data_IF_647608064278
#
_entry.id   IF_647608064278
#
_cell.length_a   1.000
_cell.length_b   1.000
_cell.length_c   1.000
_cell.angle_alpha   90.00
_cell.angle_beta   90.00
_cell.angle_gamma   90.00
#
_symmetry.space_group_name_H-M   'P 1'
#
loop_
_entity.id
_entity.type
_entity.pdbx_description
1 polymer ?
#
# COMPACT_ATOMS: atom_id res chain seq x y z
N UNK A 1 -22.73 -1.77 -7.75
CA UNK A 1 -22.68 -0.57 -6.39
C UNK A 1 -21.67 -0.36 -5.63
N UNK A 2 -20.95 0.58 -5.67
CA UNK A 2 -19.39 0.25 -6.11
C UNK A 2 -18.88 0.05 -4.21
N UNK A 3 -18.03 -0.28 -3.64
CA UNK A 3 -17.80 -0.70 -2.35
C UNK A 3 -16.27 -0.32 -2.68
N UNK A 4 -15.63 0.70 -3.66
CA UNK A 4 -14.33 1.13 -3.50
C UNK A 4 -14.46 2.01 -2.49
N UNK A 5 -15.00 3.05 -2.45
CA UNK A 5 -14.35 4.10 -2.01
C UNK A 5 -13.72 3.46 -0.21
N UNK A 6 -14.48 2.71 0.53
CA UNK A 6 -14.12 2.33 1.94
C UNK A 6 -12.77 1.44 1.86
N UNK A 7 -12.14 1.30 1.16
CA UNK A 7 -10.67 0.52 0.49
C UNK A 7 -9.98 1.57 0.88
N UNK A 8 -10.19 2.51 -0.61
CA UNK A 8 -9.13 3.94 -0.25
C UNK A 8 -9.24 4.22 1.28
N UNK A 9 -10.20 4.26 1.80
CA UNK A 9 -10.41 5.09 3.46
C UNK A 9 -9.37 4.50 3.83
N UNK A 10 -9.47 3.04 3.90
CA UNK A 10 -8.40 2.37 4.88
C UNK A 10 -7.31 2.13 4.37
N UNK A 11 -6.61 2.11 3.49
CA UNK A 11 -5.34 3.10 2.82
C UNK A 11 -4.72 3.74 2.85
N UNK A 12 -5.78 5.10 3.00
CA UNK A 12 -5.25 6.21 3.64
C UNK A 12 -4.80 6.18 4.99
N UNK A 13 -6.04 5.66 5.71
CA UNK A 13 -5.94 5.71 7.42
C UNK A 13 -4.48 4.95 7.27
N UNK A 14 -4.07 3.40 6.82
CA UNK A 14 -2.96 2.99 7.24
C UNK A 14 -1.79 3.83 6.96
N UNK A 15 -1.38 4.58 5.72
CA UNK A 15 -1.11 5.38 5.14
C UNK A 15 -0.18 6.73 6.74
N UNK A 16 -1.79 7.07 6.78
CA UNK A 16 -1.76 8.04 7.94
C UNK A 16 -1.21 7.36 9.09
N UNK A 17 -1.38 6.46 9.61
CA UNK A 17 -0.97 5.34 10.80
C UNK A 17 0.54 5.02 10.27
N UNK A 18 1.14 5.24 8.85
CA UNK A 18 2.70 4.84 8.74
C UNK A 18 3.38 6.07 9.05
N UNK A 19 2.85 7.53 9.06
CA UNK A 19 3.28 8.20 9.38
C UNK A 19 3.78 8.87 11.30
N UNK A 20 2.99 8.13 11.51
CA UNK A 20 2.57 8.46 13.04
C UNK A 20 3.13 7.73 14.06
N UNK A 21 3.43 6.78 13.19
CA UNK A 21 3.98 5.00 13.92
C UNK A 21 5.37 4.87 14.17
N UNK A 22 6.30 5.72 13.59
CA UNK A 22 7.27 6.06 14.12
C UNK A 22 7.59 6.76 14.93
N UNK A 23 7.18 7.40 15.48
CA UNK A 23 7.09 8.04 16.79
C UNK A 23 6.32 7.53 18.14
N UNK A 24 5.14 6.80 18.03
CA UNK A 24 4.40 5.43 19.06
C UNK A 24 5.58 4.71 19.24
N UNK A 25 6.61 4.01 18.60
CA UNK A 25 6.77 2.44 18.40
C UNK A 25 8.57 3.02 18.67
N UNK A 26 8.93 4.59 19.14
CA UNK A 26 10.20 4.53 19.32
C UNK A 26 10.90 3.99 18.30
N UNK A 27 10.78 4.17 16.61
CA UNK A 27 11.64 3.61 15.71
C UNK A 27 12.78 4.80 15.79
N UNK A 28 14.07 4.43 15.26
CA UNK A 28 14.66 5.30 15.11
C UNK A 28 15.54 5.23 13.82
N UNK A 29 16.55 5.69 13.26
CA UNK A 29 17.58 6.29 11.91
C UNK A 29 16.74 5.56 10.99
N UNK A 30 16.97 4.94 10.20
CA UNK A 30 16.76 4.89 8.61
C UNK A 30 15.39 4.58 8.34
N UNK A 31 14.97 3.35 10.11
CA UNK A 31 13.30 2.96 9.69
C UNK A 31 12.48 3.65 9.67
N UNK A 32 12.66 5.25 10.61
CA UNK A 32 11.72 6.20 10.83
C UNK A 32 11.57 6.84 9.22
N UNK A 33 12.22 7.75 8.32
CA UNK A 33 12.45 7.86 7.37
C UNK A 33 11.83 7.60 6.07
N UNK A 34 11.87 5.82 5.91
CA UNK A 34 11.37 5.00 5.16
C UNK A 34 10.13 4.48 5.26
N UNK A 35 9.53 4.37 6.88
CA UNK A 35 8.82 4.05 6.85
C UNK A 35 7.57 5.62 6.62
N UNK A 36 7.72 6.62 6.93
CA UNK A 36 7.25 7.67 7.01
C UNK A 36 7.19 7.73 4.76
N UNK A 37 8.09 7.62 4.21
CA UNK A 37 8.04 7.93 2.89
C UNK A 37 6.85 6.65 2.66
N UNK A 38 7.38 5.43 2.63
CA UNK A 38 6.07 4.39 2.25
C UNK A 38 4.72 4.90 3.00
N UNK A 39 4.60 5.49 4.04
CA UNK A 39 3.31 6.27 4.38
C UNK A 39 2.75 7.01 3.64
N UNK A 40 3.73 8.11 3.45
CA UNK A 40 3.36 9.15 2.20
C UNK A 40 3.06 8.38 0.60
N UNK A 41 3.56 7.61 0.57
CA UNK A 41 3.39 7.18 -1.09
C UNK A 41 1.79 6.46 -1.02
N UNK A 42 1.24 5.52 0.13
CA UNK A 42 -0.05 5.19 0.14
C UNK A 42 -1.29 6.37 0.23
N UNK A 43 -0.59 7.21 0.86
CA UNK A 43 -1.25 8.46 1.10
C UNK A 43 -2.05 8.71 -0.25
N UNK A 44 -0.96 9.38 -1.20
CA UNK A 44 -0.81 9.99 -2.42
C UNK A 44 -1.60 9.11 -3.34
N UNK A 45 -1.34 7.64 -2.92
CA UNK A 45 -2.08 6.73 -4.18
C UNK A 45 -3.55 6.81 -3.74
N UNK A 46 -4.03 6.38 -2.59
CA UNK A 46 -5.69 6.36 -1.82
C UNK A 46 -5.75 7.95 -1.95
N UNK A 47 -5.04 9.37 -2.20
CA UNK A 47 -5.97 10.13 -2.42
C UNK A 47 -6.15 10.52 -3.73
N UNK A 48 -5.41 9.76 -5.08
CA UNK A 48 -5.22 10.26 -6.15
C UNK A 48 -6.98 8.92 -6.47
N UNK A 49 -7.03 8.04 -5.86
CA UNK A 49 -8.36 7.24 -5.86
C UNK A 49 -9.42 7.83 -6.35
N UNK A 50 -9.29 9.21 -5.29
CA UNK A 50 -10.90 9.43 -5.08
C UNK A 50 -10.77 10.45 -6.48
N UNK A 51 -9.93 11.04 -7.22
CA UNK A 51 -9.95 11.80 -8.41
C UNK A 51 -9.76 11.14 -9.86
N UNK A 52 -9.13 10.37 -9.70
CA UNK A 52 -9.17 9.62 -11.28
C UNK A 52 -8.69 8.20 -10.58
N UNK A 53 -9.75 7.05 -10.51
CA UNK A 53 -9.98 5.79 -10.42
C UNK A 53 -9.16 4.62 -11.76
N UNK A 54 -8.21 4.22 -11.03
CA UNK A 54 -6.87 4.08 -12.38
C UNK A 54 -5.79 2.76 -12.16
N UNK A 55 -6.15 1.40 -12.76
CA UNK A 55 -5.28 0.45 -12.31
C UNK A 55 -3.65 0.73 -11.73
N UNK A 56 -3.57 1.71 -12.04
CA UNK A 56 -1.98 2.61 -11.71
C UNK A 56 -1.81 2.44 -10.17
N UNK A 57 -2.64 3.07 -9.83
CA UNK A 57 -2.88 2.87 -8.12
C UNK A 57 -2.91 1.85 -7.41
N UNK A 58 -3.92 0.47 -7.64
CA UNK A 58 -3.52 -0.48 -7.31
C UNK A 58 -2.23 -1.21 -7.17
N UNK A 59 -1.61 -1.28 -8.44
CA UNK A 59 -0.31 -1.63 -8.39
C UNK A 59 0.77 -0.83 -7.48
N UNK A 60 0.42 0.80 -7.81
CA UNK A 60 1.65 1.18 -6.76
C UNK A 60 1.03 0.97 -5.49
N UNK A 61 0.04 0.70 -4.72
CA UNK A 61 -0.19 0.42 -3.97
C UNK A 61 0.49 -1.06 -3.26
N UNK A 62 0.46 -1.93 -4.49
CA UNK A 62 0.82 -3.13 -4.17
C UNK A 62 2.67 -3.36 -4.12
N UNK A 63 2.87 -2.49 -4.93
CA UNK A 63 4.38 -2.56 -5.08
C UNK A 63 4.90 -1.72 -3.28
N UNK A 64 4.12 -0.79 -3.04
CA UNK A 64 4.24 0.05 -1.60
C UNK A 64 4.35 -0.86 -0.35
N UNK A 65 3.34 -1.90 -0.74
CA UNK A 65 2.84 -2.73 0.65
C UNK A 65 3.82 -3.72 0.72
N UNK A 66 4.68 -4.25 -0.58
CA UNK A 66 5.26 -4.99 -0.48
C UNK A 66 6.72 -4.67 -0.07
N UNK A 67 7.11 -3.19 -0.47
CA UNK A 67 8.48 -2.20 -0.13
C UNK A 67 8.08 -2.32 1.51
N UNK A 68 6.54 -1.93 2.16
CA UNK A 68 6.94 -2.36 3.66
C UNK A 68 7.09 -3.56 4.48
N UNK A 69 6.62 -4.84 3.63
CA UNK A 69 7.02 -5.87 4.00
C UNK A 69 8.47 -6.30 3.68
N UNK A 70 9.23 -5.85 3.31
CA UNK A 70 10.35 -5.85 3.01
C UNK A 70 11.46 -4.70 3.79
N UNK A 71 11.00 -3.79 4.09
CA UNK A 71 12.00 -2.70 4.58
C UNK A 71 12.43 -3.37 6.08
N UNK A 72 11.90 -4.12 6.86
CA UNK A 72 12.50 -4.86 8.04
C UNK A 72 14.20 -5.18 7.91
N UNK A 73 13.85 -5.51 7.18
CA UNK A 73 15.10 -6.80 6.42
C UNK A 73 16.00 -6.05 5.68
N UNK A 74 16.06 -4.84 5.04
CA UNK A 74 16.84 -3.74 4.31
C UNK A 74 17.73 -3.07 4.72
N UNK A 75 16.33 -2.32 6.27
CA UNK A 75 16.63 -0.89 7.01
C UNK A 75 16.85 -1.55 8.11
N UNK A 76 17.22 -2.70 8.44
CA UNK A 76 17.50 -2.68 9.81
C UNK A 76 16.37 -2.07 10.92
N UNK A 77 15.22 -2.65 11.31
CA UNK A 77 14.19 -2.55 11.78
C UNK A 77 14.35 -3.02 13.07
N UNK A 78 13.83 -3.03 14.42
CA UNK A 78 14.30 -3.17 15.61
C UNK A 78 13.04 -4.38 15.69
N UNK A 79 13.73 -5.80 15.97
CA UNK A 79 13.06 -6.77 15.80
C UNK A 79 11.84 -6.68 17.38
N UNK A 80 10.58 -6.61 16.66
CA UNK A 80 9.51 -6.63 17.33
C UNK A 80 8.49 -5.61 16.98
N UNK A 81 8.28 -5.01 17.78
CA UNK A 81 6.55 -3.94 17.27
C UNK A 81 6.39 -3.35 16.02
N UNK A 82 7.81 -2.82 15.86
CA UNK A 82 8.47 -1.76 14.47
C UNK A 82 8.37 -2.93 13.59
N UNK A 83 8.65 -4.09 13.52
CA UNK A 83 9.01 -5.12 12.42
C UNK A 83 7.16 -5.55 11.86
N UNK A 84 6.52 -5.77 12.84
CA UNK A 84 5.18 -6.62 12.78
C UNK A 84 4.29 -5.15 12.70
N UNK A 85 4.59 -3.92 12.61
CA UNK A 85 3.89 -2.49 12.00
C UNK A 85 4.02 -2.70 10.84
N UNK A 86 5.20 -2.57 10.04
CA UNK A 86 5.74 -2.54 8.61
C UNK A 86 4.84 -3.67 7.79
N UNK A 87 5.02 -5.07 8.36
CA UNK A 87 4.68 -6.02 7.97
C UNK A 87 3.40 -6.12 7.66
N UNK A 88 2.36 -6.19 9.01
CA UNK A 88 1.10 -5.89 8.57
C UNK A 88 0.38 -4.93 8.03
N UNK A 89 0.88 -3.56 7.96
CA UNK A 89 0.31 -2.72 7.01
C UNK A 89 0.60 -2.88 5.96
N UNK A 90 1.91 -3.23 5.36
CA UNK A 90 1.92 -3.99 3.88
C UNK A 90 1.45 -4.81 3.66
N UNK A 91 1.15 -5.80 4.43
CA UNK A 91 0.20 -7.42 4.12
C UNK A 91 -1.56 -6.02 3.91
N UNK A 92 -1.91 -5.63 5.23
CA UNK A 92 -3.32 -5.06 4.25
C UNK A 92 -3.41 -4.19 3.51
N UNK A 93 -2.41 -3.31 3.08
CA UNK A 93 -2.04 -2.60 1.82
C UNK A 93 -2.05 -3.55 0.19
N UNK A 94 -1.77 -4.44 0.52
CA UNK A 94 -1.25 -5.45 -0.71
C UNK A 94 -3.02 -6.02 -1.13
N UNK A 95 -3.73 -6.52 0.53
CA UNK A 95 -4.91 -7.23 0.68
C UNK A 95 -5.68 -6.62 -0.35
N UNK A 96 -5.49 -5.13 -0.17
CA UNK A 96 -6.81 -4.55 -0.66
C UNK A 96 -7.06 -4.20 -2.08
N UNK A 97 -5.51 -3.75 -2.22
CA UNK A 97 -5.15 -3.49 -3.85
C UNK A 97 -5.12 -4.50 -4.70
N UNK A 98 -5.03 -6.19 -3.80
CA UNK A 98 -5.25 -7.24 -4.72
C UNK A 98 -7.16 -7.73 -5.02
N UNK A 99 -7.32 -6.87 -4.01
CA UNK A 99 -8.79 -7.30 -4.05
C UNK A 99 -9.84 -6.60 -4.70
N UNK A 100 -9.12 -5.18 -5.11
CA UNK A 100 -9.74 -4.24 -5.79
C UNK A 100 -9.44 -4.49 -7.33
N UNK A 101 -8.17 -5.03 -7.55
CA UNK A 101 -7.28 -5.60 -9.04
C UNK A 101 -8.33 -7.31 -9.39
N UNK A 102 -8.94 -8.04 -8.57
CA UNK A 102 -9.61 -9.15 -8.45
C UNK A 102 -11.46 -8.74 -8.83
N UNK A 103 -11.54 -7.59 -8.35
CA UNK A 103 -13.19 -7.67 -7.99
C UNK A 103 -13.69 -6.46 -9.40
N UNK A 104 -12.42 -5.59 -9.95
CA UNK A 104 -12.59 -4.96 -11.24
C UNK A 104 -12.94 -5.59 -12.54
N UNK A 105 -13.68 -5.76 -12.84
CA UNK A 105 -13.48 -6.27 -14.61
C UNK A 105 -12.96 -6.23 -15.22
N UNK A 106 -12.49 -4.63 -15.56
CA UNK A 106 -11.52 -4.38 -16.26
C UNK A 106 -10.19 -4.22 -16.56
N UNK A 107 -10.17 -5.00 -15.12
CA UNK A 107 -8.06 -5.65 -15.28
C UNK A 107 -8.33 -7.14 -16.48
N UNK A 108 -9.58 -7.61 -16.62
CA UNK A 108 -9.31 -8.67 -17.50
C UNK A 108 -9.36 -8.31 -19.22
N UNK A 109 -10.47 -7.22 -19.06
CA UNK A 109 -10.43 -6.88 -20.53
C UNK A 109 -9.04 -6.11 -20.97
N UNK A 110 -8.38 -5.37 -20.28
CA UNK A 110 -7.16 -4.92 -20.68
C UNK A 110 -6.28 -5.79 -20.80
N UNK A 111 -5.86 -6.66 -20.13
CA UNK A 111 -4.89 -7.63 -20.23
C UNK A 111 -5.08 -8.68 -21.77
N UNK A 112 -6.15 -9.12 -22.21
CA UNK A 112 -6.92 -9.66 -23.34
C UNK A 112 -6.64 -8.54 -24.49
N UNK A 113 -6.61 -7.41 -24.59
CA UNK A 113 -6.40 -6.23 -25.00
C UNK A 113 -4.94 -5.89 -25.67
N UNK A 114 -4.24 -6.07 -24.65
CA UNK A 114 -2.55 -5.88 -24.34
C UNK A 114 -1.90 -6.88 -24.79
N UNK A 115 -2.22 -8.27 -24.47
CA UNK A 115 -1.46 -9.66 -24.73
C UNK A 115 -2.33 -10.73 -25.18
N UNK A 116 -3.59 -10.40 -25.85
CA UNK A 116 -4.64 -11.22 -26.41
C UNK A 116 -4.28 -11.17 -27.82
N UNK A 117 -2.72 -10.79 -28.34
CA UNK A 117 -2.85 -11.41 -29.72
C UNK A 117 -2.19 -12.58 -29.95
N UNK A 118 -2.22 -13.75 -30.24
CA UNK A 118 -2.30 -15.36 -30.73
C UNK A 118 -3.22 -16.06 -30.67
#
# INVERSE_FOLDING_TARGET
>A
MRIQHWQDVVSLMVGAWLVVSPFVLGMAGAAVALTIALGFGIILFAVEAFVVPSYLEEWGEMLLGLALVVAPWTVGYEVGAATVNSVLSGLLVILFAAWELMTDRDFSTWWHDRWGAG
#
